data_IF_854104469414
#
_entry.id   IF_854104469414
#
_cell.length_a   1.000
_cell.length_b   1.000
_cell.length_c   1.000
_cell.angle_alpha   90.00
_cell.angle_beta   90.00
_cell.angle_gamma   90.00
#
_symmetry.space_group_name_H-M   'P 1'
#
loop_
_entity.id
_entity.type
_entity.pdbx_description
1 polymer ?
#
# COMPACT_ATOMS: atom_id res chain seq x y z
N UNK A 1 1.03 18.62 -4.18
CA UNK A 1 -0.84 18.36 -4.11
C UNK A 1 -1.53 19.32 -3.71
N UNK A 2 -2.65 19.95 -4.10
CA UNK A 2 -3.35 21.12 -3.62
C UNK A 2 -4.05 20.54 -2.13
N UNK A 3 -3.70 21.28 -0.92
CA UNK A 3 -4.16 20.83 0.80
C UNK A 3 -5.22 20.38 0.58
N UNK A 4 -6.35 20.87 0.11
CA UNK A 4 -7.65 19.81 0.24
C UNK A 4 -8.11 18.87 -0.32
N UNK A 5 -7.05 18.18 -1.35
CA UNK A 5 -6.82 16.83 -1.59
C UNK A 5 -6.51 16.34 -0.34
N UNK A 6 -5.50 16.55 0.48
CA UNK A 6 -4.37 15.41 1.06
C UNK A 6 -5.77 15.57 2.27
N UNK A 7 -6.26 16.51 2.66
CA UNK A 7 -7.23 16.14 3.61
C UNK A 7 -8.78 15.68 3.14
N UNK A 8 -9.36 15.55 2.07
CA UNK A 8 -10.06 14.29 1.57
C UNK A 8 -9.49 13.17 1.76
N UNK A 9 -8.31 12.70 1.30
CA UNK A 9 -7.74 11.76 1.39
C UNK A 9 -7.65 11.08 2.89
N UNK A 10 -7.02 12.20 3.27
CA UNK A 10 -6.91 11.68 5.16
C UNK A 10 -8.08 11.04 5.62
N UNK A 11 -9.41 11.96 5.60
CA UNK A 11 -10.75 11.19 6.03
C UNK A 11 -11.21 10.39 5.42
N UNK A 12 -10.88 9.82 3.85
CA UNK A 12 -11.24 8.57 3.75
C UNK A 12 -10.66 7.66 4.01
N UNK A 13 -9.33 7.61 3.68
CA UNK A 13 -8.48 6.36 4.60
C UNK A 13 -8.80 6.22 5.95
N UNK A 14 -8.88 7.01 6.80
CA UNK A 14 -9.09 7.14 7.84
C UNK A 14 -10.44 6.44 8.34
N UNK A 15 -11.44 6.13 7.89
CA UNK A 15 -12.54 5.27 7.74
C UNK A 15 -11.87 3.94 7.57
N UNK A 16 -10.80 3.63 6.87
CA UNK A 16 -10.34 2.15 6.77
C UNK A 16 -10.18 1.61 7.66
N UNK A 17 -9.72 2.25 8.30
CA UNK A 17 -8.85 1.72 9.86
C UNK A 17 -9.44 0.06 10.21
N UNK A 18 -8.31 -0.68 10.51
CA UNK A 18 -8.59 -2.02 10.67
C UNK A 18 -8.95 -2.69 9.79
N UNK A 19 -9.46 -2.04 8.18
CA UNK A 19 -9.75 -3.04 6.81
C UNK A 19 -8.68 -3.15 6.10
N UNK A 20 -9.02 -3.66 5.34
CA UNK A 20 -7.52 -4.56 4.21
C UNK A 20 -7.78 -3.57 3.15
N UNK A 21 -6.23 -3.32 2.36
CA UNK A 21 -6.30 -2.10 1.75
C UNK A 21 -4.86 -2.61 1.05
N UNK A 22 -5.33 -2.55 -0.71
CA UNK A 22 -3.97 -2.33 -1.59
C UNK A 22 -3.71 -1.05 -1.88
N UNK A 23 -2.64 -0.99 -1.80
CA UNK A 23 -1.56 0.48 -2.37
C UNK A 23 -0.70 -0.04 -3.38
N UNK A 24 -1.00 1.39 -4.44
CA UNK A 24 0.01 1.05 -5.26
C UNK A 24 1.29 2.76 -5.26
N UNK A 25 2.02 2.46 -4.90
CA UNK A 25 3.21 3.88 -5.19
C UNK A 25 3.91 4.33 -5.89
N UNK A 26 4.17 5.50 -6.45
CA UNK A 26 4.72 6.05 -7.12
C UNK A 26 6.24 5.74 -7.06
N UNK A 27 6.78 5.01 -6.46
CA UNK A 27 7.97 4.70 -6.61
C UNK A 27 8.48 4.20 -7.19
N UNK A 28 9.45 3.80 -8.21
CA UNK A 28 9.73 3.60 -9.83
C UNK A 28 10.03 2.22 -9.40
N UNK A 29 10.66 1.97 -8.85
CA UNK A 29 11.04 0.49 -8.38
C UNK A 29 11.85 0.60 -6.88
N UNK A 30 11.31 -0.50 -5.97
CA UNK A 30 11.49 -1.04 -4.83
C UNK A 30 12.68 -2.27 -5.16
N UNK A 31 13.80 -2.21 -4.54
CA UNK A 31 15.06 -3.10 -5.06
C UNK A 31 14.38 -4.29 -3.66
N UNK A 32 14.36 -5.61 -3.98
CA UNK A 32 14.33 -6.45 -2.18
C UNK A 32 14.87 -7.89 -2.96
N UNK A 33 15.50 -7.88 -2.05
CA UNK A 33 16.63 -9.48 -2.89
C UNK A 33 17.15 -9.65 -4.23
N UNK A 34 17.05 -8.31 -4.73
CA UNK A 34 18.25 -8.67 -5.94
C UNK A 34 17.24 -8.07 -6.83
N UNK A 35 15.55 -8.13 -6.73
CA UNK A 35 14.50 -8.08 -7.86
C UNK A 35 13.78 -6.42 -7.47
N UNK A 36 13.96 -6.10 -8.77
CA UNK A 36 13.72 -4.30 -9.10
C UNK A 36 12.09 -4.13 -9.43
N UNK A 37 10.54 -4.28 -8.95
CA UNK A 37 9.80 -4.21 -9.21
C UNK A 37 8.89 -2.51 -8.71
N UNK A 38 7.76 -2.66 -8.88
CA UNK A 38 6.59 -1.49 -8.62
C UNK A 38 5.91 -2.05 -7.18
N UNK A 39 6.39 -1.09 -6.52
CA UNK A 39 5.43 -1.50 -4.84
C UNK A 39 4.38 -1.65 -4.92
N UNK A 40 3.57 -2.72 -5.20
CA UNK A 40 2.18 -2.94 -4.66
C UNK A 40 2.82 -3.23 -3.12
N UNK A 41 1.88 -2.77 -2.64
CA UNK A 41 1.25 -2.94 -0.83
C UNK A 41 -0.14 -3.41 -0.65
N UNK A 42 -0.01 -4.32 0.25
CA UNK A 42 -1.25 -5.24 0.68
C UNK A 42 -1.26 -5.38 2.14
N UNK A 43 -2.37 -4.86 3.11
CA UNK A 43 -2.35 -5.46 4.25
C UNK A 43 -3.52 -4.35 5.36
N UNK A 44 -3.17 -4.32 6.19
CA UNK A 44 -4.82 -3.97 7.19
C UNK A 44 -4.18 -2.70 7.61
N UNK A 45 -4.91 -1.37 7.41
CA UNK A 45 -4.93 -0.30 7.95
C UNK A 45 -4.86 -0.28 9.63
N UNK A 46 -3.50 0.15 9.72
CA UNK A 46 -3.66 0.30 11.55
C UNK A 46 -3.05 1.67 11.90
N UNK A 47 -3.19 2.20 10.86
CA UNK A 47 -2.89 3.51 11.72
C UNK A 47 -2.79 4.76 9.97
N UNK A 48 -3.52 5.72 10.61
CA UNK A 48 -3.62 7.00 9.48
C UNK A 48 -3.65 8.21 10.10
N UNK A 49 -2.13 8.92 10.07
CA UNK A 49 -1.58 10.45 9.79
C UNK A 49 -2.32 11.50 9.32
N UNK A 50 -2.21 12.49 9.60
CA UNK A 50 -1.65 13.98 8.32
C UNK A 50 -0.93 13.42 7.50
N UNK A 51 -0.87 13.56 6.27
CA UNK A 51 0.77 13.19 5.31
C UNK A 51 0.76 11.69 5.14
N UNK A 52 0.29 10.76 5.97
CA UNK A 52 0.42 9.44 5.86
C UNK A 52 0.26 8.04 6.31
N UNK A 53 -0.55 6.90 5.55
CA UNK A 53 -0.63 5.63 5.54
C UNK A 53 -0.07 4.34 6.08
N UNK A 54 -0.51 4.09 7.54
CA UNK A 54 0.65 3.05 7.99
C UNK A 54 -0.67 1.60 7.87
N UNK A 55 -0.05 0.64 7.14
CA UNK A 55 -0.32 -0.67 7.00
C UNK A 55 0.33 -1.61 8.21
N UNK A 56 -0.20 -2.78 8.27
CA UNK A 56 -0.08 -3.90 9.33
C UNK A 56 -0.92 -4.78 9.69
N UNK A 57 -0.74 -6.20 9.51
CA UNK A 57 0.64 -6.28 8.69
C UNK A 57 0.95 -6.08 7.86
N UNK A 58 1.89 -6.38 6.93
CA UNK A 58 2.35 -5.65 5.25
C UNK A 58 2.24 -6.87 4.53
N UNK A 59 1.68 -7.36 3.25
CA UNK A 59 2.32 -8.25 2.11
C UNK A 59 2.76 -7.06 1.07
N UNK A 60 4.26 -7.69 0.67
CA UNK A 60 4.22 -6.81 -0.52
C UNK A 60 4.16 -8.11 -2.04
N UNK A 61 3.68 -7.17 -2.64
CA UNK A 61 3.02 -8.06 -4.08
C UNK A 61 4.37 -7.92 -4.87
N UNK A 62 4.62 -9.02 -5.56
CA UNK A 62 5.50 -9.25 -6.69
C UNK A 62 5.20 -9.51 -7.87
N UNK A 63 5.42 -9.48 -9.10
CA UNK A 63 5.38 -10.08 -9.82
C UNK A 63 5.90 -11.13 -10.63
N UNK A 64 7.40 -11.87 -10.11
CA UNK A 64 7.61 -12.83 -10.53
C UNK A 64 7.72 -13.79 -8.66
N UNK A 65 7.47 -13.36 -8.07
CA UNK A 65 7.06 -14.92 -6.87
C UNK A 65 5.79 -14.75 -5.78
N UNK A 66 5.51 -15.54 -5.41
CA UNK A 66 4.57 -15.41 -4.02
C UNK A 66 5.18 -14.71 -3.16
N UNK A 67 4.72 -13.72 -3.29
CA UNK A 67 4.21 -12.59 -2.34
C UNK A 67 5.07 -12.35 -0.58
N UNK A 68 5.33 -11.49 -0.44
CA UNK A 68 6.93 -11.26 0.85
C UNK A 68 6.24 -10.68 1.92
N UNK A 69 5.92 -11.61 2.79
CA UNK A 69 5.38 -10.84 4.59
C UNK A 69 6.61 -10.06 5.22
N UNK A 70 5.95 -8.87 4.88
CA UNK A 70 7.29 -7.37 5.42
C UNK A 70 7.15 -7.73 7.11
N UNK A 71 7.98 -7.93 8.10
CA UNK A 71 7.90 -8.10 9.22
C UNK A 71 7.50 -7.02 9.83
N UNK A 72 7.23 -5.63 9.51
CA UNK A 72 7.59 -4.38 10.09
C UNK A 72 6.50 -3.96 9.51
N UNK A 73 5.52 -2.88 10.25
CA UNK A 73 4.81 -1.91 9.84
C UNK A 73 5.08 -0.86 8.58
N UNK A 74 4.71 -0.65 7.18
CA UNK A 74 5.06 0.35 6.84
C UNK A 74 4.29 1.42 6.75
N UNK A 75 5.04 2.55 7.06
CA UNK A 75 4.13 3.84 6.68
C UNK A 75 4.20 4.16 5.24
N UNK A 76 3.47 4.79 4.53
CA UNK A 76 3.67 5.14 3.60
C UNK A 76 3.24 6.52 2.77
N UNK A 77 3.87 7.58 2.58
CA UNK A 77 3.52 9.10 2.60
C UNK A 77 2.23 9.25 1.36
N UNK A 78 1.09 9.95 1.29
CA UNK A 78 0.16 10.38 0.88
C UNK A 78 0.76 10.22 -0.68
N UNK A 79 2.23 11.33 -0.84
CA UNK A 79 2.26 11.79 -2.32
C UNK A 79 3.02 10.73 -3.00
N UNK A 80 3.12 9.51 -2.23
CA UNK A 80 3.67 8.43 -2.60
C UNK A 80 2.12 7.56 -3.04
N UNK A 81 1.12 7.87 -2.71
CA UNK A 81 0.08 6.57 -3.07
C UNK A 81 -0.60 7.20 -4.33
N UNK A 82 0.10 6.46 -5.34
CA UNK A 82 -0.95 6.62 -7.19
C UNK A 82 -2.18 6.25 -7.09
N UNK A 83 -2.81 4.89 -6.12
CA UNK A 83 -4.09 4.27 -6.43
C UNK A 83 -3.97 3.23 -4.99
N UNK A 84 -5.30 3.21 -4.73
CA UNK A 84 -5.59 2.58 -3.80
C UNK A 84 -6.74 1.50 -4.19
N UNK A 85 -7.05 0.10 -2.80
CA UNK A 85 -8.69 -0.54 -3.44
C UNK A 85 -8.62 -0.99 -2.01
N UNK A 86 -10.15 -1.53 -2.03
CA UNK A 86 -10.47 -2.66 -0.84
C UNK A 86 -11.13 -3.49 -1.26
N UNK A 87 -11.27 -3.78 -2.93
CA UNK A 87 -12.04 -4.90 -3.56
C UNK A 87 -11.22 -6.34 -4.20
N UNK A 88 -9.88 -5.57 -4.13
CA UNK A 88 -8.67 -7.09 -4.09
C UNK A 88 -8.60 -7.59 -2.66
N UNK A 89 -8.73 -9.06 -2.54
CA UNK A 89 -8.25 -9.46 -1.44
C UNK A 89 -6.49 -9.32 -1.26
N UNK A 90 -6.05 -9.00 0.08
CA UNK A 90 -4.92 -8.85 0.41
C UNK A 90 -3.72 -9.90 0.03
N UNK A 91 -4.24 -11.45 -0.38
CA UNK A 91 -3.63 -12.55 -0.60
C UNK A 91 -3.44 -12.89 -2.47
N UNK A 92 -4.36 -12.18 -2.50
CA UNK A 92 -4.84 -12.86 -4.10
C UNK A 92 -3.47 -12.24 -5.27
N UNK A 93 -3.26 -13.78 -5.68
CA UNK A 93 -2.03 -13.49 -6.81
C UNK A 93 -2.84 -13.33 -8.00
N UNK A 94 -1.82 -11.65 -8.36
CA UNK A 94 -2.31 -11.32 -9.92
C UNK A 94 -1.98 -12.09 -10.70
N UNK A 95 -2.83 -12.95 -11.59
CA UNK A 95 -2.60 -13.77 -13.04
C UNK A 95 -1.59 -13.09 -13.58
N UNK A 96 0.06 -13.79 -13.84
CA UNK A 96 0.27 -13.32 -15.31
C UNK A 96 -0.46 -13.42 -16.25
N UNK A 97 -0.88 -12.88 -17.17
CA UNK A 97 -1.22 -13.27 -18.40
C UNK A 97 0.09 -12.94 -19.76
#
# INVERSE_FOLDING_TARGET
MDHQTEDNLYEELKKLIGEDLIVITRAVQLNLLGQVFRPIFSGTVSDVQHGHLTLSPVIIKMVNAPFYNFPFPISIPFEQVVSYSTEVPVDEVFPLA
#
